data_IF_023982079045
#
_entry.id   IF_023982079045
#
_cell.length_a   1.000
_cell.length_b   1.000
_cell.length_c   1.000
_cell.angle_alpha   90.00
_cell.angle_beta   90.00
_cell.angle_gamma   90.00
#
_symmetry.space_group_name_H-M   'P 1'
#
loop_
_entity.id
_entity.type
_entity.pdbx_description
1 polymer ?
#
# COMPACT_ATOMS: atom_id res chain seq x y z
N UNK A 1 18.91 -20.03 -4.25
CA UNK A 1 19.52 -18.98 -3.35
C UNK A 1 19.53 -17.64 -4.07
N UNK A 2 19.84 -17.40 -4.89
CA UNK A 2 19.71 -15.78 -5.04
C UNK A 2 17.95 -15.65 -5.56
N UNK A 3 17.52 -16.74 -5.84
CA UNK A 3 16.32 -16.49 -6.19
C UNK A 3 15.28 -16.05 -5.09
N UNK A 4 15.89 -16.80 -3.78
CA UNK A 4 15.19 -15.95 -2.50
C UNK A 4 15.35 -14.84 -1.95
N UNK A 5 16.88 -14.39 -1.94
CA UNK A 5 17.08 -13.11 -1.85
C UNK A 5 15.94 -11.90 -3.05
N UNK A 6 16.24 -12.20 -3.96
CA UNK A 6 15.31 -11.36 -4.98
C UNK A 6 13.71 -11.28 -4.59
N UNK A 7 13.27 -12.35 -4.33
CA UNK A 7 11.81 -12.62 -3.73
C UNK A 7 11.70 -11.81 -2.32
N UNK A 8 12.29 -12.25 -2.06
CA UNK A 8 12.00 -11.41 -0.55
C UNK A 8 12.52 -9.40 -0.69
N UNK A 9 13.14 -9.58 -1.12
CA UNK A 9 13.38 -7.97 -1.56
C UNK A 9 12.17 -7.39 -2.70
N UNK A 10 11.70 -8.21 -2.91
CA UNK A 10 9.80 -7.77 -3.70
C UNK A 10 9.13 -7.43 -3.22
N UNK A 11 8.66 -8.58 -2.11
CA UNK A 11 8.24 -8.60 -1.16
C UNK A 11 8.09 -7.26 -0.17
N UNK A 12 9.77 -6.84 0.65
CA UNK A 12 9.99 -6.14 1.24
C UNK A 12 9.37 -4.88 0.86
N UNK A 13 9.93 -4.70 -0.62
CA UNK A 13 8.93 -3.58 -1.33
C UNK A 13 7.86 -2.78 -1.56
N UNK A 14 7.44 -4.36 -1.40
CA UNK A 14 5.77 -4.23 -1.80
C UNK A 14 4.79 -3.98 -1.09
N UNK A 15 5.14 -4.32 0.61
CA UNK A 15 4.75 -4.30 2.16
C UNK A 15 5.48 -2.68 1.94
N UNK A 16 6.44 -2.54 2.08
CA UNK A 16 6.66 -0.57 2.32
C UNK A 16 6.04 0.18 1.61
N UNK A 17 5.59 0.12 0.14
CA UNK A 17 4.88 0.79 -0.54
C UNK A 17 3.51 0.66 0.31
N UNK A 18 2.79 -0.30 0.29
CA UNK A 18 1.57 -0.86 0.86
C UNK A 18 1.51 0.22 2.17
N UNK A 19 2.51 0.05 2.88
CA UNK A 19 2.42 0.86 4.26
C UNK A 19 2.19 2.50 3.65
N UNK A 20 3.06 2.63 3.06
CA UNK A 20 3.26 4.40 3.04
C UNK A 20 1.92 4.87 1.98
N UNK A 21 1.46 4.10 1.27
CA UNK A 21 0.00 4.21 0.93
C UNK A 21 -0.77 4.69 1.88
N UNK A 22 -1.31 3.72 2.70
CA UNK A 22 -2.04 4.14 4.06
C UNK A 22 -1.77 4.85 4.36
N UNK A 23 -0.19 5.18 5.38
CA UNK A 23 -0.28 6.49 5.91
C UNK A 23 -0.36 7.15 5.13
N UNK A 24 -0.20 7.57 4.13
CA UNK A 24 -0.52 9.17 3.27
C UNK A 24 -1.95 9.05 3.36
N UNK A 25 -2.73 8.11 3.43
CA UNK A 25 -4.38 8.24 2.66
C UNK A 25 -4.75 8.56 4.53
N UNK A 26 -4.31 7.93 5.43
CA UNK A 26 -4.78 7.88 6.71
C UNK A 26 -4.07 9.67 7.31
N UNK A 27 -2.68 9.95 6.80
CA UNK A 27 -2.50 11.64 7.48
C UNK A 27 -3.56 12.40 6.57
N UNK A 28 -3.92 12.41 5.44
CA UNK A 28 -4.96 13.12 4.49
C UNK A 28 -5.88 13.65 5.53
N UNK A 29 -6.84 12.97 6.23
CA UNK A 29 -7.58 12.77 7.06
C UNK A 29 -7.35 12.95 7.93
N UNK A 30 -6.11 13.58 8.93
CA UNK A 30 -5.73 13.47 9.92
C UNK A 30 -6.34 14.78 11.11
N UNK A 31 -7.20 15.24 10.13
CA UNK A 31 -8.03 16.80 10.82
C UNK A 31 -9.53 16.32 11.04
N UNK A 32 -9.96 15.51 10.66
CA UNK A 32 -11.33 14.64 10.67
C UNK A 32 -11.43 14.12 12.07
N UNK A 33 -11.97 14.87 12.86
CA UNK A 33 -12.34 13.86 14.04
C UNK A 33 -13.86 13.69 14.62
N UNK A 34 -14.02 12.71 15.16
CA UNK A 34 -15.42 11.86 15.31
C UNK A 34 -15.74 13.53 16.75
N UNK A 35 -17.23 12.77 17.38
CA UNK A 35 -17.51 13.89 18.92
C UNK A 35 -16.36 14.03 20.00
N UNK A 36 -15.75 12.10 20.03
CA UNK A 36 -15.07 12.71 20.89
C UNK A 36 -13.49 12.73 20.91
N UNK A 37 -13.27 13.74 19.80
CA UNK A 37 -11.99 13.90 19.11
C UNK A 37 -11.02 13.10 18.56
N UNK A 38 -11.70 11.93 18.36
CA UNK A 38 -10.68 10.80 17.76
C UNK A 38 -10.55 10.48 16.34
N UNK A 39 -9.59 10.34 15.77
CA UNK A 39 -9.81 10.26 14.21
C UNK A 39 -10.97 9.82 13.26
N UNK A 40 -11.46 9.51 12.84
CA UNK A 40 -12.35 9.10 12.04
C UNK A 40 -11.77 7.74 10.44
N UNK A 41 -10.69 8.05 10.73
CA UNK A 41 -9.64 7.28 9.46
C UNK A 41 -8.36 7.12 10.13
N UNK A 42 -8.40 5.73 10.26
CA UNK A 42 -7.23 5.44 11.25
C UNK A 42 -6.31 4.00 10.48
N UNK A 43 -5.49 3.55 10.62
CA UNK A 43 -5.13 2.30 10.40
C UNK A 43 -5.48 1.10 11.24
N UNK A 44 -5.84 -0.03 10.91
CA UNK A 44 -6.40 -0.78 11.90
C UNK A 44 -6.39 -2.13 11.45
N UNK A 45 -5.03 -3.07 12.00
CA UNK A 45 -4.57 -4.36 11.57
C UNK A 45 -4.22 -4.88 10.44
N UNK A 46 -4.54 -5.80 9.86
CA UNK A 46 -4.51 -6.08 8.75
C UNK A 46 -4.93 -6.98 8.15
N UNK A 47 -4.89 -7.08 6.73
CA UNK A 47 -5.80 -7.75 5.98
C UNK A 47 -5.45 -9.26 6.29
N UNK A 48 -6.01 -10.30 5.61
CA UNK A 48 -5.45 -11.66 5.85
C UNK A 48 -4.42 -11.83 4.79
N UNK A 49 -3.30 -13.02 5.11
CA UNK A 49 -2.43 -12.91 3.79
C UNK A 49 -2.94 -13.20 3.00
N UNK A 50 -2.32 -13.03 1.29
CA UNK A 50 -2.27 -13.53 0.08
C UNK A 50 -1.57 -13.82 -0.86
N UNK A 51 -1.20 -14.44 -1.84
CA UNK A 51 0.27 -14.57 -2.86
C UNK A 51 -0.22 -13.44 -3.71
N UNK A 52 0.90 -12.92 -4.04
CA UNK A 52 0.96 -11.59 -4.98
C UNK A 52 1.87 -12.36 -5.99
N UNK A 53 1.50 -12.14 -7.54
CA UNK A 53 2.61 -12.58 -8.68
C UNK A 53 3.37 -11.93 -8.56
N UNK A 54 4.69 -11.42 -8.58
CA UNK A 54 5.65 -10.65 -9.44
C UNK A 54 6.57 -10.61 -10.05
N UNK A 55 7.10 -10.12 -10.45
CA UNK A 55 8.77 -10.13 -11.77
C UNK A 55 9.14 -11.36 -11.06
N UNK A 56 9.91 -10.85 -9.81
CA UNK A 56 10.47 -12.57 -9.13
C UNK A 56 9.88 -14.00 -8.26
N UNK A 57 8.69 -13.51 -9.03
CA UNK A 57 7.93 -14.89 -8.33
C UNK A 57 7.12 -14.38 -7.12
N UNK A 58 6.05 -15.98 -7.00
CA UNK A 58 4.69 -15.31 -6.28
C UNK A 58 5.65 -15.19 -4.92
N UNK A 59 4.76 -14.07 -4.17
CA UNK A 59 5.32 -13.50 -2.35
C UNK A 59 4.27 -13.44 -1.90
N UNK A 60 3.67 -13.69 -0.23
CA UNK A 60 3.37 -13.73 0.18
C UNK A 60 3.14 -12.33 1.08
N UNK A 61 1.75 -11.68 1.05
CA UNK A 61 1.46 -10.08 0.91
C UNK A 61 0.71 -9.84 2.32
N UNK A 62 0.74 -9.47 3.28
CA UNK A 62 0.06 -8.98 4.39
C UNK A 62 -0.02 -7.27 4.96
N UNK A 63 -1.49 -7.17 3.69
CA UNK A 63 -1.47 -5.72 3.55
C UNK A 63 -1.90 -4.66 4.49
N UNK A 64 -1.56 -3.36 5.51
CA UNK A 64 -2.13 -2.88 5.97
C UNK A 64 -3.62 -2.41 5.89
N UNK A 65 -4.56 -2.67 7.17
CA UNK A 65 -5.93 -2.32 6.57
C UNK A 65 -6.33 -0.72 7.48
N UNK A 66 -7.38 -0.24 6.48
CA UNK A 66 -7.93 1.14 6.93
C UNK A 66 -9.27 0.98 7.61
N UNK A 67 -9.54 1.73 8.42
CA UNK A 67 -11.04 2.10 8.57
C UNK A 67 -11.17 3.42 8.79
N UNK A 68 -12.22 3.81 7.89
CA UNK A 68 -12.17 5.04 7.38
C UNK A 68 -13.77 4.90 7.59
N UNK A 69 -14.37 5.85 9.23
CA UNK A 69 -15.82 5.82 9.60
C UNK A 69 -16.57 6.99 8.97
N UNK A 70 -15.69 7.42 7.75
CA UNK A 70 -16.31 9.05 7.00
C UNK A 70 -17.74 8.58 6.42
N UNK A 71 -18.90 9.09 6.09
CA UNK A 71 -19.71 9.17 5.72
C UNK A 71 -20.40 10.01 4.27
N UNK A 72 -20.25 9.50 3.27
CA UNK A 72 -20.91 10.88 2.17
C UNK A 72 -22.39 11.60 2.78
N UNK A 73 -21.99 12.73 2.74
CA UNK A 73 -23.73 13.13 3.50
C UNK A 73 -24.53 13.35 2.51
N UNK A 74 -24.64 13.41 1.40
CA UNK A 74 -25.48 13.31 0.04
C UNK A 74 -26.31 11.66 0.19
N UNK A 75 -25.07 10.73 -0.01
CA UNK A 75 -25.92 9.34 0.24
C UNK A 75 -25.88 7.98 0.97
N UNK A 76 -25.04 9.12 2.42
CA UNK A 76 -25.17 8.35 3.64
C UNK A 76 -24.50 6.93 3.54
N UNK A 77 -23.28 6.79 2.73
CA UNK A 77 -22.86 5.61 1.86
C UNK A 77 -21.36 5.66 2.62
N UNK A 78 -20.47 4.72 3.23
CA UNK A 78 -19.69 5.16 4.21
C UNK A 78 -18.05 5.10 3.07
N UNK A 79 -17.82 5.75 3.47
CA UNK A 79 -16.36 5.93 2.78
C UNK A 79 -15.17 4.50 2.55
N UNK A 80 -14.55 4.47 2.34
CA UNK A 80 -13.88 3.26 2.06
C UNK A 80 -12.46 3.53 1.31
N UNK A 81 -11.18 3.06 1.91
CA UNK A 81 -9.78 2.65 1.28
C UNK A 81 -9.79 1.88 0.55
N UNK A 82 -9.41 2.45 -0.49
CA UNK A 82 -8.70 0.86 -1.69
C UNK A 82 -7.64 1.29 -2.18
N UNK A 83 -6.98 0.30 -1.88
CA UNK A 83 -5.70 0.39 -2.37
C UNK A 83 -4.94 0.61 -4.05
N UNK A 84 -4.73 1.31 -4.47
CA UNK A 84 -4.22 1.92 -6.17
C UNK A 84 -2.88 1.09 -6.01
N UNK A 85 -2.11 0.30 -5.48
CA UNK A 85 -1.01 -0.29 -5.60
C UNK A 85 -1.21 -2.03 -5.95
N UNK A 86 -2.40 -2.18 -4.88
CA UNK A 86 -2.48 -3.48 -5.22
C UNK A 86 -4.25 -3.70 -4.84
N UNK A 87 -4.71 -3.54 -5.93
CA UNK A 87 -6.65 -3.81 -5.70
C UNK A 87 -6.88 -5.16 -4.94
N UNK A 88 -7.82 -5.23 -4.23
CA UNK A 88 -8.08 -6.43 -3.31
C UNK A 88 -8.33 -7.57 -4.17
N UNK A 89 -8.75 -7.42 -5.70
CA UNK A 89 -9.09 -8.36 -6.35
C UNK A 89 -7.95 -8.87 -7.46
N UNK A 90 -6.87 -7.75 -7.38
CA UNK A 90 -5.66 -8.21 -7.89
C UNK A 90 -4.60 -9.26 -7.46
N UNK A 91 -4.20 -10.09 -8.51
CA UNK A 91 -3.38 -11.26 -7.92
C UNK A 91 -2.28 -10.85 -8.36
N UNK A 92 -1.72 -10.13 -9.15
CA UNK A 92 0.05 -9.53 -9.91
C UNK A 92 -0.23 -8.28 -9.47
N UNK A 93 1.00 -8.12 -9.01
CA UNK A 93 1.51 -6.72 -8.61
C UNK A 93 1.96 -5.83 -9.87
N UNK A 94 1.17 -4.17 -9.83
CA UNK A 94 1.55 -3.82 -10.65
C UNK A 94 3.68 -3.48 -10.93
N UNK A 95 3.66 -3.01 -12.46
CA UNK A 95 4.92 -2.68 -12.62
C UNK A 95 5.45 -1.35 -11.67
N UNK A 96 6.73 -1.78 -11.40
CA UNK A 96 7.22 -0.56 -10.90
C UNK A 96 7.08 0.83 -11.51
N UNK A 97 7.31 1.15 -12.69
CA UNK A 97 6.87 2.29 -13.39
C UNK A 97 5.33 2.81 -13.14
N UNK A 98 4.61 1.90 -12.93
CA UNK A 98 3.13 2.13 -13.32
C UNK A 98 3.28 2.84 -11.44
N UNK A 99 3.64 2.47 -10.31
CA UNK A 99 3.46 2.56 -8.85
C UNK A 99 4.46 3.56 -8.72
N UNK A 100 5.17 4.26 -9.14
CA UNK A 100 6.38 5.26 -8.83
C UNK A 100 5.70 6.49 -8.85
N UNK A 101 4.84 7.00 -9.80
CA UNK A 101 4.20 7.96 -9.76
C UNK A 101 2.92 8.42 -8.79
N UNK A 102 2.89 7.59 -8.23
CA UNK A 102 1.48 6.50 -7.57
C UNK A 102 2.19 7.45 -5.68
N UNK A 103 3.39 6.69 -5.69
CA UNK A 103 4.55 6.83 -4.16
C UNK A 103 4.67 8.71 -4.72
N UNK A 104 5.08 9.16 -5.76
CA UNK A 104 5.74 10.75 -5.64
C UNK A 104 4.38 11.17 -5.15
N UNK A 105 3.29 11.33 -5.70
CA UNK A 105 2.19 11.48 -5.02
C UNK A 105 1.85 11.83 -3.90
N UNK A 106 2.27 10.90 -3.49
CA UNK A 106 1.70 10.48 -1.91
C UNK A 106 2.78 11.01 -1.29
N UNK A 107 4.24 11.75 -1.39
CA UNK A 107 5.23 12.33 -0.85
C UNK A 107 6.13 12.13 -0.42
N UNK A 108 5.95 10.04 -1.03
CA UNK A 108 7.35 9.29 -0.57
C UNK A 108 8.10 9.90 -1.70
N UNK A 109 9.97 9.85 -1.30
CA UNK A 109 11.03 9.92 -2.39
C UNK A 109 11.53 8.74 -2.43
N UNK A 110 12.38 8.93 -3.44
CA UNK A 110 12.63 7.70 -4.48
C UNK A 110 14.16 7.15 -3.52
N UNK A 111 14.38 7.81 -2.52
CA UNK A 111 15.47 7.44 -1.66
C UNK A 111 15.28 6.06 -0.57
N UNK A 112 14.15 6.20 -0.28
CA UNK A 112 13.15 5.10 0.90
C UNK A 112 13.31 3.77 0.37
N UNK A 113 13.09 3.81 -1.17
CA UNK A 113 13.05 2.34 -1.58
C UNK A 113 14.12 2.22 -2.31
N UNK A 114 15.19 2.90 -3.02
CA UNK A 114 16.86 2.93 -3.89
C UNK A 114 16.93 1.31 -4.08
N UNK A 115 17.50 1.06 -2.34
CA UNK A 115 18.25 -0.77 -2.41
C UNK A 115 16.39 -1.63 -3.38
N UNK A 116 15.37 -1.56 -3.34
CA UNK A 116 14.39 -2.44 -3.56
C UNK A 116 13.99 -2.61 -4.63
N UNK A 117 14.37 -0.83 -5.57
CA UNK A 117 13.96 -0.44 -6.36
C UNK A 117 14.70 -1.17 -7.69
N UNK A 118 16.38 -0.90 -7.21
CA UNK A 118 16.94 -1.67 -8.05
C UNK A 118 17.08 -3.27 -8.30
N UNK A 119 16.99 -3.57 -7.39
CA UNK A 119 16.28 -5.23 -7.05
C UNK A 119 15.59 -5.67 -8.28
N UNK A 120 14.05 -4.68 -8.57
CA UNK A 120 13.22 -4.79 -9.29
C UNK A 120 13.30 -4.74 -10.33
N UNK A 121 13.64 -3.19 -10.66
CA UNK A 121 13.83 -2.79 -11.81
C UNK A 121 14.89 -3.19 -13.01
N UNK A 122 16.44 -3.70 -11.87
CA UNK A 122 17.41 -4.66 -12.66
C UNK A 122 17.30 -5.75 -13.40
N UNK A 123 16.26 -6.71 -12.65
CA UNK A 123 15.53 -7.99 -13.05
C UNK A 123 14.68 -7.64 -14.56
N UNK A 124 14.71 -6.78 -14.99
CA UNK A 124 13.34 -6.25 -16.22
C UNK A 124 13.58 -5.03 -16.81
#
# INVERSE_FOLDING_TARGET
>A
MLDEIVRDGARQMLAAALQAEVAAYVDQFADQLDENGRRLVVRNGHHQQRDVLTAAGAVSVTAPRVNDRRVDPETLERQRFSSAILPAWSRKSPQMTEVLPLLYLRGLSTSDFGPALEQFLGSG
#
